data_IF_681926347252
#
_entry.id   IF_681926347252
#
_cell.length_a   1.000
_cell.length_b   1.000
_cell.length_c   1.000
_cell.angle_alpha   90.00
_cell.angle_beta   90.00
_cell.angle_gamma   90.00
#
_symmetry.space_group_name_H-M   'P 1'
#
loop_
_entity.id
_entity.type
_entity.pdbx_description
1 polymer ?
#
# COMPACT_ATOMS: atom_id res chain seq x y z
N UNK A 1 -5.51 -55.36 18.55
CA UNK A 1 -5.49 -54.21 17.97
C UNK A 1 -4.74 -53.07 17.63
N UNK A 2 -3.83 -53.11 16.54
CA UNK A 2 -4.35 -51.94 15.58
C UNK A 2 -3.66 -50.79 16.22
N UNK A 3 -2.34 -51.32 16.27
CA UNK A 3 -0.85 -49.89 16.54
C UNK A 3 -0.33 -49.54 15.27
N UNK A 4 -0.66 -50.18 14.07
CA UNK A 4 -0.62 -50.07 12.53
C UNK A 4 -1.25 -49.46 11.86
N UNK A 5 -2.19 -48.50 12.60
CA UNK A 5 -2.73 -47.07 11.71
C UNK A 5 -2.59 -45.90 11.91
N UNK A 6 -2.13 -46.08 12.93
CA UNK A 6 -1.96 -44.29 13.38
C UNK A 6 -0.59 -43.64 13.07
N UNK A 7 0.59 -44.85 12.59
CA UNK A 7 2.09 -44.20 11.82
C UNK A 7 1.33 -43.99 10.58
N UNK A 8 0.73 -44.76 9.91
CA UNK A 8 0.29 -44.63 8.53
C UNK A 8 0.19 -43.13 8.29
N UNK A 9 -1.04 -42.57 9.20
CA UNK A 9 -1.67 -41.19 9.63
C UNK A 9 -0.94 -40.57 8.75
N UNK A 10 0.15 -40.31 10.37
CA UNK A 10 1.05 -39.04 10.09
C UNK A 10 1.77 -38.95 9.42
N UNK A 11 1.98 -39.95 8.59
CA UNK A 11 3.08 -40.04 7.32
C UNK A 11 2.23 -39.36 6.03
N UNK A 12 0.82 -39.57 6.04
CA UNK A 12 0.10 -39.32 4.89
C UNK A 12 0.10 -38.00 5.20
N UNK A 13 0.05 -36.93 6.28
CA UNK A 13 -0.09 -35.76 6.55
C UNK A 13 1.48 -35.17 6.36
N UNK A 14 2.37 -36.13 6.01
CA UNK A 14 3.69 -35.22 5.73
C UNK A 14 4.06 -35.40 4.51
N UNK A 15 3.28 -35.68 3.67
CA UNK A 15 3.05 -36.13 1.85
C UNK A 15 1.49 -35.11 1.41
N UNK A 16 1.21 -34.37 2.55
CA UNK A 16 1.02 -33.32 1.73
C UNK A 16 1.22 -32.23 1.00
N UNK A 17 1.26 -32.91 -0.35
CA UNK A 17 2.19 -31.49 -1.48
C UNK A 17 1.78 -30.19 -0.93
N UNK A 18 2.87 -29.52 -0.22
CA UNK A 18 3.12 -28.11 0.27
C UNK A 18 2.55 -27.63 -1.37
N UNK A 19 1.30 -27.12 -1.69
CA UNK A 19 1.07 -26.03 -2.85
C UNK A 19 2.56 -25.44 -2.80
N UNK A 20 3.01 -25.60 -3.85
CA UNK A 20 3.73 -24.58 -4.04
C UNK A 20 3.36 -23.62 -4.93
N UNK A 21 2.79 -22.21 -4.39
CA UNK A 21 2.00 -21.26 -5.31
C UNK A 21 2.81 -20.90 -6.48
N UNK A 22 1.91 -21.66 -7.23
CA UNK A 22 3.12 -21.53 -8.86
C UNK A 22 2.94 -19.91 -8.93
N UNK A 23 3.33 -19.47 -8.83
CA UNK A 23 3.46 -17.81 -8.14
C UNK A 23 4.22 -17.35 -10.04
N UNK A 24 3.55 -16.46 -10.43
CA UNK A 24 3.81 -15.42 -11.29
C UNK A 24 5.17 -14.70 -10.71
N UNK A 25 6.06 -14.09 -11.22
CA UNK A 25 7.27 -13.29 -11.33
C UNK A 25 6.54 -11.95 -11.25
N UNK A 26 6.98 -10.90 -10.04
CA UNK A 26 6.86 -9.33 -10.45
C UNK A 26 8.10 -8.97 -10.10
N UNK A 27 8.22 -7.68 -10.94
CA UNK A 27 9.73 -7.19 -11.00
C UNK A 27 9.32 -5.49 -10.34
N UNK A 28 10.41 -4.84 -9.87
CA UNK A 28 10.06 -3.17 -10.41
C UNK A 28 10.58 -2.86 -11.60
N UNK A 29 9.68 -2.26 -12.53
CA UNK A 29 10.05 -1.75 -13.54
C UNK A 29 9.89 -2.75 -14.70
N UNK A 30 10.60 -3.84 -15.11
CA UNK A 30 10.83 -4.24 -16.30
C UNK A 30 11.45 -6.05 -15.80
N UNK A 31 11.07 -6.95 -16.96
CA UNK A 31 11.53 -8.51 -16.46
C UNK A 31 12.84 -8.43 -15.76
N UNK A 32 13.39 -9.04 -14.84
CA UNK A 32 14.37 -9.35 -14.07
C UNK A 32 14.67 -8.04 -13.40
N UNK A 33 13.75 -7.10 -12.97
CA UNK A 33 14.36 -6.04 -12.56
C UNK A 33 14.61 -6.41 -10.63
N UNK A 34 14.77 -5.27 -9.89
CA UNK A 34 15.24 -5.85 -8.41
C UNK A 34 13.36 -6.05 -8.11
N UNK A 35 13.51 -6.92 -7.08
CA UNK A 35 12.20 -7.86 -6.30
C UNK A 35 12.17 -6.85 -4.74
N UNK A 36 13.33 -6.29 -4.39
CA UNK A 36 13.25 -5.48 -3.19
C UNK A 36 13.00 -4.13 -3.47
N UNK A 37 12.06 -3.46 -2.72
CA UNK A 37 12.09 -1.50 -2.71
C UNK A 37 11.86 -1.09 -1.10
N UNK A 38 12.18 -0.17 -0.69
CA UNK A 38 11.99 0.10 0.53
C UNK A 38 12.20 2.12 0.36
N UNK A 39 10.75 2.19 1.66
CA UNK A 39 10.93 3.63 1.81
C UNK A 39 11.50 3.67 3.43
N UNK A 40 12.22 4.90 4.01
CA UNK A 40 12.87 4.65 4.91
C UNK A 40 12.13 6.15 5.49
N UNK A 41 12.21 5.84 6.87
CA UNK A 41 11.70 6.87 7.28
C UNK A 41 12.40 7.30 8.18
N UNK A 42 12.83 9.06 8.08
CA UNK A 42 13.39 9.85 8.35
C UNK A 42 13.09 10.26 9.85
N UNK A 43 14.15 10.87 10.84
CA UNK A 43 13.45 11.04 12.02
C UNK A 43 12.96 12.06 12.50
N UNK A 44 12.04 11.58 13.40
CA UNK A 44 10.90 12.86 13.49
C UNK A 44 10.56 12.61 14.93
N UNK A 45 9.87 13.28 15.51
CA UNK A 45 9.29 12.80 17.32
C UNK A 45 7.50 12.97 17.11
N UNK A 46 6.86 12.19 17.73
CA UNK A 46 5.63 12.09 17.86
C UNK A 46 4.87 12.71 18.96
N UNK A 47 4.21 13.53 19.34
CA UNK A 47 3.81 14.28 20.20
C UNK A 47 3.24 13.10 21.54
N UNK A 48 3.35 13.09 22.48
CA UNK A 48 3.00 12.26 24.08
C UNK A 48 1.38 12.36 24.04
N UNK A 49 0.39 13.31 23.64
CA UNK A 49 -0.48 13.72 23.54
C UNK A 49 -1.33 13.07 21.90
N UNK A 50 -0.64 12.34 21.17
CA UNK A 50 -0.89 11.28 20.24
C UNK A 50 -1.65 10.05 20.45
N UNK A 51 -2.87 9.74 19.80
CA UNK A 51 -3.75 8.93 20.15
C UNK A 51 -4.04 8.00 18.95
N UNK A 52 -4.60 6.38 19.68
CA UNK A 52 -4.43 4.70 18.85
C UNK A 52 -5.25 5.83 17.90
N UNK A 53 -4.85 5.10 16.52
CA UNK A 53 -5.74 5.58 15.22
C UNK A 53 -5.00 6.81 14.71
N UNK A 54 -3.93 7.38 15.60
CA UNK A 54 -3.44 8.51 14.44
C UNK A 54 -2.37 8.05 13.66
N UNK A 55 -2.23 8.13 12.24
CA UNK A 55 -1.31 8.09 11.30
C UNK A 55 0.11 9.43 11.58
N UNK A 56 0.87 8.73 12.29
CA UNK A 56 1.87 9.44 13.05
C UNK A 56 3.16 10.27 11.30
N UNK A 57 3.48 9.15 10.65
CA UNK A 57 3.57 9.17 9.10
C UNK A 57 3.41 8.64 8.05
N UNK A 58 3.19 9.22 7.15
CA UNK A 58 2.55 8.93 5.48
C UNK A 58 3.60 9.21 4.54
N UNK A 59 4.24 8.27 3.68
CA UNK A 59 5.01 8.66 2.16
C UNK A 59 4.36 9.31 1.75
N UNK A 60 5.42 10.14 0.72
CA UNK A 60 4.97 10.99 -0.52
C UNK A 60 4.12 9.52 -0.96
N UNK A 61 3.06 10.12 -2.18
CA UNK A 61 2.71 9.41 -3.39
C UNK A 61 3.36 8.71 -3.56
N UNK A 62 3.57 7.48 -3.68
CA UNK A 62 4.36 6.29 -4.11
C UNK A 62 3.97 5.94 -5.57
N UNK A 63 4.62 5.91 -6.15
CA UNK A 63 4.50 5.36 -7.93
C UNK A 63 5.29 4.41 -8.23
N UNK A 64 4.61 2.99 -8.11
CA UNK A 64 5.65 1.61 -8.06
C UNK A 64 5.18 1.40 -9.76
N UNK A 65 6.45 1.43 -10.39
CA UNK A 65 6.40 0.35 -11.78
C UNK A 65 6.25 -0.72 -11.55
N UNK A 66 4.97 -2.12 -11.80
CA UNK A 66 5.28 -3.17 -11.00
C UNK A 66 5.27 -3.87 -12.76
N UNK A 67 6.40 -4.88 -12.99
CA UNK A 67 6.34 -5.67 -13.94
C UNK A 67 5.92 -7.00 -13.71
N UNK A 68 5.09 -7.84 -14.43
CA UNK A 68 4.65 -9.13 -14.12
C UNK A 68 4.66 -10.15 -15.00
N UNK A 69 5.22 -11.03 -14.96
CA UNK A 69 5.15 -12.35 -16.19
C UNK A 69 5.25 -13.59 -15.53
N UNK A 70 5.73 -14.83 -16.21
CA UNK A 70 5.77 -16.08 -15.58
C UNK A 70 4.97 -16.91 -14.97
N UNK A 71 3.16 -16.28 -15.56
CA UNK A 71 2.56 -17.36 -15.13
C UNK A 71 2.65 -19.02 -16.01
N UNK A 72 3.20 -19.79 -14.66
CA UNK A 72 3.78 -21.15 -15.14
C UNK A 72 2.39 -21.80 -15.12
N UNK A 73 0.92 -21.45 -14.66
CA UNK A 73 0.30 -22.35 -15.03
C UNK A 73 -0.70 -23.37 -15.52
N UNK A 74 0.06 -24.71 -15.07
CA UNK A 74 -0.21 -26.10 -15.78
C UNK A 74 -1.43 -26.41 -16.28
N UNK A 75 -2.42 -25.70 -15.99
CA UNK A 75 -3.81 -25.91 -16.70
C UNK A 75 -3.95 -24.53 -17.87
N UNK A 76 -3.44 -24.31 -18.04
CA UNK A 76 -3.17 -22.91 -19.22
C UNK A 76 -4.08 -21.37 -18.89
N UNK A 77 -4.50 -22.10 -17.42
CA UNK A 77 -5.30 -20.73 -16.55
C UNK A 77 -4.74 -19.28 -16.64
N UNK A 78 -5.32 -18.06 -16.96
CA UNK A 78 -4.82 -16.99 -16.79
C UNK A 78 -5.02 -16.59 -15.17
N UNK A 79 -3.66 -16.11 -14.36
CA UNK A 79 -3.75 -15.42 -13.16
C UNK A 79 -3.34 -13.99 -13.09
N UNK A 80 -4.29 -13.55 -12.01
CA UNK A 80 -5.03 -12.73 -11.73
C UNK A 80 -3.37 -11.79 -10.83
N UNK A 81 -3.11 -10.84 -11.08
CA UNK A 81 -1.83 -10.01 -9.80
C UNK A 81 -2.61 -9.35 -8.85
N UNK A 82 -2.15 -9.31 -7.86
CA UNK A 82 -2.98 -8.86 -6.16
C UNK A 82 -1.24 -7.72 -5.55
N UNK A 83 -1.98 -6.73 -4.68
CA UNK A 83 -0.88 -5.93 -3.73
C UNK A 83 -1.59 -6.71 -2.55
N UNK A 84 -0.50 -7.83 -2.05
CA UNK A 84 -0.91 -8.53 -0.91
C UNK A 84 -0.38 -7.13 0.61
N UNK A 85 -1.28 -6.72 1.56
CA UNK A 85 -0.75 -6.05 1.97
C UNK A 85 -0.67 -6.81 3.53
N UNK A 86 0.18 -5.73 4.18
CA UNK A 86 0.46 -7.43 5.47
C UNK A 86 0.30 -8.61 5.13
N UNK A 87 2.01 -8.94 4.18
CA UNK A 87 1.84 -10.12 3.30
C UNK A 87 2.11 -11.37 4.20
N UNK A 88 3.29 -10.94 5.58
CA UNK A 88 3.89 -11.75 6.76
C UNK A 88 2.95 -10.84 8.00
N UNK A 89 1.96 -11.55 8.10
CA UNK A 89 1.34 -11.01 10.07
C UNK A 89 1.80 -11.63 11.18
N UNK A 90 3.32 -12.57 10.92
CA UNK A 90 3.83 -12.85 12.54
C UNK A 90 4.81 -11.93 12.85
N UNK A 91 5.56 -10.78 11.92
CA UNK A 91 6.14 -9.67 11.98
C UNK A 91 4.92 -8.12 12.74
N UNK A 92 5.24 -8.10 13.69
CA UNK A 92 4.71 -6.40 14.40
C UNK A 92 5.15 -5.87 15.41
N UNK A 93 5.46 -4.65 15.52
CA UNK A 93 5.50 -3.58 16.20
C UNK A 93 4.24 -3.94 17.14
N UNK A 94 4.30 -3.47 18.84
CA UNK A 94 3.74 -3.34 19.93
C UNK A 94 2.79 -2.09 19.89
N UNK A 95 3.26 -1.14 19.21
CA UNK A 95 2.37 0.34 19.12
C UNK A 95 2.40 1.03 17.94
N UNK A 96 3.37 -0.06 16.95
CA UNK A 96 2.84 0.41 15.70
C UNK A 96 2.20 -0.23 14.35
N UNK A 97 1.17 -0.09 13.60
CA UNK A 97 0.52 -0.31 12.84
C UNK A 97 1.09 0.19 11.64
N UNK A 98 1.59 -0.64 10.36
CA UNK A 98 2.09 -0.17 9.29
C UNK A 98 1.10 -0.27 8.34
N UNK A 99 0.83 -0.22 7.47
CA UNK A 99 -0.25 0.18 6.32
C UNK A 99 0.20 0.38 4.89
N UNK A 100 -0.71 0.51 3.59
CA UNK A 100 -1.19 1.61 2.92
C UNK A 100 -2.49 2.18 2.38
N UNK A 101 -2.55 3.03 1.94
CA UNK A 101 -3.23 4.04 1.88
C UNK A 101 -3.34 3.72 0.07
N UNK A 102 -4.49 3.28 -0.12
CA UNK A 102 -5.02 3.06 -1.86
C UNK A 102 -6.51 3.40 -2.26
N UNK A 103 -6.19 4.51 -3.24
CA UNK A 103 -7.76 4.87 -3.71
C UNK A 103 -8.32 5.71 -2.49
N UNK A 104 -7.43 5.93 -1.24
CA UNK A 104 -8.12 6.70 0.25
C UNK A 104 -8.52 5.60 0.85
N UNK A 105 -8.31 4.24 0.70
CA UNK A 105 -8.87 3.36 1.65
C UNK A 105 -7.32 2.89 2.21
N UNK A 106 -7.33 2.75 3.42
CA UNK A 106 -6.36 2.29 4.48
C UNK A 106 -6.31 0.61 4.21
N UNK A 107 -5.74 -0.43 4.06
CA UNK A 107 -5.53 -1.68 4.14
C UNK A 107 -3.99 -1.67 5.40
N UNK A 108 -4.67 -2.04 6.28
CA UNK A 108 -3.44 -2.69 7.41
C UNK A 108 -3.48 -4.09 7.93
N UNK A 109 -2.38 -4.56 9.02
CA UNK A 109 -2.78 -5.53 9.74
C UNK A 109 -3.98 -5.61 10.54
N UNK A 110 -4.98 -5.10 10.66
CA UNK A 110 -6.08 -4.75 11.47
C UNK A 110 -6.90 -5.77 10.55
N UNK A 111 -6.84 -5.86 8.96
CA UNK A 111 -7.84 -6.42 7.68
C UNK A 111 -6.63 -7.77 8.03
N UNK A 112 -6.21 -8.18 8.92
CA UNK A 112 -5.06 -9.71 8.72
C UNK A 112 -4.28 -9.41 7.46
N UNK A 113 -4.10 -10.56 6.76
CA UNK A 113 -3.51 -10.46 5.61
C UNK A 113 -4.46 -9.92 4.43
N UNK A 114 -4.48 -9.08 3.86
CA UNK A 114 -5.37 -8.67 3.09
C UNK A 114 -5.13 -8.27 1.48
N UNK A 115 -5.54 -7.75 0.57
CA UNK A 115 -4.91 -8.26 -0.52
C UNK A 115 -5.94 -6.78 -1.78
N UNK A 116 -5.04 -6.11 -2.42
CA UNK A 116 -5.61 -5.47 -3.65
C UNK A 116 -5.54 -5.56 -5.07
N UNK A 117 -7.00 -5.89 -5.04
CA UNK A 117 -6.91 -6.08 -7.11
C UNK A 117 -6.49 -4.88 -7.96
N UNK A 118 -4.82 -5.08 -8.54
CA UNK A 118 -4.52 -4.40 -9.35
C UNK A 118 -5.01 -4.14 -10.57
N UNK A 119 -6.77 -5.24 -10.95
CA UNK A 119 -6.76 -5.48 -12.34
C UNK A 119 -5.92 -6.09 -13.45
N UNK A 120 -5.23 -6.41 -13.14
CA UNK A 120 -4.11 -7.16 -13.90
C UNK A 120 -4.17 -8.71 -14.04
N UNK A 121 -3.99 -9.05 -14.97
CA UNK A 121 -3.71 -10.71 -15.35
C UNK A 121 -3.16 -10.76 -16.48
N UNK A 122 -2.55 -12.11 -15.94
CA UNK A 122 -1.37 -12.38 -17.28
C UNK A 122 -1.91 -13.79 -17.56
N UNK A 123 -1.77 -14.07 -18.96
CA UNK A 123 -2.38 -15.29 -19.57
C UNK A 123 -1.11 -16.34 -19.03
N UNK A 124 -1.67 -17.59 -19.14
CA UNK A 124 -0.52 -18.47 -19.23
C UNK A 124 0.66 -18.70 -20.23
N UNK A 125 1.98 -18.91 -19.38
CA UNK A 125 3.11 -19.48 -20.85
C UNK A 125 2.96 -20.46 -21.50
N UNK A 126 2.06 -21.59 -21.13
CA UNK A 126 1.86 -22.97 -21.76
C UNK A 126 0.29 -22.50 -22.67
N UNK A 127 -0.19 -21.59 -22.46
CA UNK A 127 -1.16 -21.51 -23.79
C UNK A 127 -0.59 -21.32 -25.15
N UNK A 128 0.68 -20.30 -25.24
CA UNK A 128 1.55 -19.82 -26.32
C UNK A 128 1.87 -20.96 -27.53
N UNK A 129 1.89 -22.25 -26.64
CA UNK A 129 1.99 -23.30 -27.86
C UNK A 129 0.62 -23.27 -29.20
N UNK A 130 -0.19 -22.90 -28.54
CA UNK A 130 -1.51 -23.17 -29.82
C UNK A 130 -1.82 -21.96 -30.29
N UNK A 131 -2.47 -22.09 -31.53
CA UNK A 131 -2.84 -21.02 -32.34
C UNK A 131 -4.18 -20.40 -31.90
N UNK A 132 -4.36 -19.31 -32.11
CA UNK A 132 -6.03 -18.70 -31.85
C UNK A 132 -6.68 -19.45 -32.68
N UNK A 133 -6.84 -20.09 -33.61
CA UNK A 133 -8.10 -21.21 -34.17
C UNK A 133 -8.17 -22.48 -33.36
N UNK A 134 -6.84 -23.00 -33.01
CA UNK A 134 -6.81 -23.92 -32.22
C UNK A 134 -7.75 -23.63 -30.62
N UNK A 135 -7.33 -22.80 -29.97
CA UNK A 135 -7.84 -22.06 -28.95
C UNK A 135 -9.03 -22.18 -28.79
N UNK A 136 -10.03 -21.12 -29.92
CA UNK A 136 -11.42 -21.37 -30.28
C UNK A 136 -11.79 -22.62 -30.22
N UNK A 137 -11.22 -23.46 -31.09
CA UNK A 137 -11.69 -24.87 -31.30
C UNK A 137 -12.05 -26.20 -30.26
N UNK A 138 -10.90 -25.77 -28.87
CA UNK A 138 -11.01 -26.08 -27.49
C UNK A 138 -11.97 -25.53 -27.00
N UNK A 139 -12.49 -23.94 -27.09
CA UNK A 139 -13.77 -23.44 -26.14
C UNK A 139 -12.61 -22.74 -25.13
N UNK A 140 -11.47 -22.60 -25.31
CA UNK A 140 -10.62 -22.39 -24.18
C UNK A 140 -10.63 -20.37 -24.39
N UNK A 141 -11.25 -19.77 -24.57
CA UNK A 141 -11.43 -18.49 -24.63
C UNK A 141 -11.45 -18.07 -23.19
N UNK A 142 -12.06 -18.79 -22.57
CA UNK A 142 -12.49 -18.25 -20.81
C UNK A 142 -11.30 -18.49 -19.92
N UNK A 143 -10.06 -18.87 -20.63
CA UNK A 143 -8.53 -19.21 -20.11
C UNK A 143 -7.95 -18.02 -20.30
N UNK A 144 -7.96 -16.90 -21.31
CA UNK A 144 -7.40 -15.84 -21.61
C UNK A 144 -7.80 -15.15 -20.92
N UNK A 145 -7.31 -13.64 -20.60
CA UNK A 145 -7.53 -12.63 -19.76
C UNK A 145 -8.50 -11.99 -20.38
N UNK A 146 -8.10 -11.46 -22.15
CA UNK A 146 -8.88 -11.30 -22.78
C UNK A 146 -10.45 -11.45 -23.28
N UNK A 147 -9.85 -12.88 -23.06
CA UNK A 147 -11.08 -13.30 -23.51
C UNK A 147 -11.48 -14.32 -25.37
N UNK A 148 -9.96 -13.07 -25.83
CA UNK A 148 -9.69 -12.89 -27.08
C UNK A 148 -8.02 -13.52 -27.42
N UNK A 149 -7.96 -15.29 -28.14
CA UNK A 149 -7.45 -15.93 -28.05
C UNK A 149 -6.29 -14.80 -29.51
N UNK A 150 -6.64 -14.16 -29.97
CA UNK A 150 -5.91 -13.04 -30.30
C UNK A 150 -4.84 -12.39 -30.21
N UNK A 151 -5.43 -11.79 -28.91
CA UNK A 151 -4.52 -11.07 -27.74
C UNK A 151 -4.60 -11.76 -26.20
N UNK A 152 -3.62 -12.37 -26.64
CA UNK A 152 -2.28 -13.06 -25.30
C UNK A 152 -1.57 -12.23 -24.56
N UNK A 153 -1.29 -11.99 -23.66
CA UNK A 153 -0.28 -11.23 -22.92
C UNK A 153 0.35 -12.15 -22.01
N UNK A 154 1.24 -12.56 -22.08
CA UNK A 154 1.85 -13.37 -21.04
C UNK A 154 2.88 -12.32 -20.01
N UNK A 155 2.80 -11.24 -20.01
CA UNK A 155 3.49 -9.98 -19.13
C UNK A 155 2.76 -8.57 -19.29
N UNK A 156 2.54 -7.99 -18.11
CA UNK A 156 1.91 -6.88 -17.73
C UNK A 156 3.02 -5.75 -17.50
N UNK A 157 2.50 -4.48 -17.78
CA UNK A 157 3.45 -3.45 -17.23
C UNK A 157 2.17 -2.45 -16.56
N UNK A 158 2.01 -2.03 -15.30
CA UNK A 158 1.12 -1.26 -14.63
C UNK A 158 1.75 -0.81 -13.57
N UNK A 159 1.22 1.04 -13.28
CA UNK A 159 1.71 1.25 -11.99
C UNK A 159 0.74 1.53 -11.25
N UNK A 160 1.41 1.32 -9.78
CA UNK A 160 0.41 0.79 -8.50
C UNK A 160 0.98 1.98 -7.83
N UNK A 161 -0.25 3.02 -7.43
CA UNK A 161 0.02 3.97 -6.73
C UNK A 161 -0.37 3.70 -5.40
N UNK A 162 0.15 4.56 -3.97
CA UNK A 162 -0.26 4.00 -2.49
C UNK A 162 0.62 4.92 -2.03
N UNK A 163 0.06 5.14 -0.47
CA UNK A 163 0.83 5.79 0.39
C UNK A 163 1.14 4.70 1.37
N UNK A 164 2.52 4.90 1.86
CA UNK A 164 2.91 3.68 3.66
C UNK A 164 2.66 4.73 4.43
N UNK A 165 2.31 3.81 5.41
CA UNK A 165 2.00 4.94 6.85
C UNK A 165 2.28 3.86 7.77
N UNK A 166 2.51 4.80 8.69
CA UNK A 166 2.67 4.32 10.43
C UNK A 166 1.25 5.00 11.55
N UNK A 167 1.08 4.22 11.94
CA UNK A 167 -0.86 4.29 12.86
C UNK A 167 0.03 4.10 14.22
N UNK A 168 -0.42 4.91 15.07
CA UNK A 168 -0.53 4.54 16.58
C UNK A 168 -1.30 2.80 16.87
N UNK A 169 -1.05 2.21 17.23
CA UNK A 169 -2.25 0.87 17.97
C UNK A 169 -2.55 1.51 19.76
N UNK A 170 -1.02 1.48 20.49
CA UNK A 170 -1.07 2.18 21.57
C UNK A 170 -0.07 3.54 21.64
N UNK A 171 -0.05 4.28 22.59
CA UNK A 171 0.83 5.55 22.73
C UNK A 171 1.95 4.75 23.34
N UNK A 172 3.15 4.75 22.65
CA UNK A 172 4.64 4.17 22.98
C UNK A 172 4.87 5.07 24.55
N UNK A 173 5.58 4.32 25.43
CA UNK A 173 6.89 5.27 26.56
C UNK A 173 7.25 6.23 26.01
N UNK A 174 7.91 7.53 26.69
CA UNK A 174 8.92 8.13 26.31
C UNK A 174 9.94 7.30 26.14
N UNK A 175 10.68 7.73 24.97
CA UNK A 175 12.01 7.24 24.52
C UNK A 175 12.15 5.82 23.71
N UNK A 176 10.78 5.71 24.02
CA UNK A 176 10.55 4.13 22.90
C UNK A 176 11.33 4.11 21.26
N UNK A 177 11.98 3.23 21.13
CA UNK A 177 12.63 2.96 19.67
C UNK A 177 11.93 1.10 19.20
N UNK A 178 11.36 1.34 18.08
CA UNK A 178 11.23 0.40 17.40
C UNK A 178 11.99 -1.13 17.26
N UNK A 179 11.89 -2.48 17.44
CA UNK A 179 13.14 -3.04 17.28
C UNK A 179 12.85 -3.51 15.76
N UNK A 180 11.94 -3.05 14.83
CA UNK A 180 11.12 -3.32 14.12
C UNK A 180 11.90 -2.77 12.63
N UNK A 181 13.36 -2.87 12.40
CA UNK A 181 14.09 -2.30 11.66
C UNK A 181 13.18 -2.56 9.92
N UNK A 182 13.12 -3.63 9.55
CA UNK A 182 12.72 -3.28 8.58
C UNK A 182 11.46 -4.18 7.99
N UNK A 183 10.42 -3.91 7.86
CA UNK A 183 8.96 -5.08 7.56
C UNK A 183 8.49 -4.45 6.31
N UNK A 184 7.96 -6.15 5.62
CA UNK A 184 7.31 -5.84 4.37
C UNK A 184 5.88 -5.57 4.55
N UNK A 185 5.26 -4.49 3.67
CA UNK A 185 4.33 -3.54 3.89
C UNK A 185 3.39 -4.29 2.94
N UNK A 186 3.87 -4.47 1.81
CA UNK A 186 3.19 -5.41 0.10
C UNK A 186 3.89 -6.03 0.06
N UNK A 187 3.41 -6.84 -0.98
CA UNK A 187 3.86 -7.78 -2.26
C UNK A 187 2.92 -7.70 -3.07
N UNK A 188 3.85 -8.43 -4.77
CA UNK A 188 3.13 -8.24 -5.58
C UNK A 188 3.19 -9.63 -6.16
N UNK A 189 1.66 -10.11 -5.71
CA UNK A 189 1.53 -11.80 -6.38
C UNK A 189 0.43 -12.43 -7.03
N UNK A 190 1.08 -13.39 -7.30
CA UNK A 190 -0.84 -13.98 -7.89
C UNK A 190 -1.99 -14.31 -6.92
N UNK A 191 -3.01 -14.65 -7.32
CA UNK A 191 -4.10 -14.88 -6.31
C UNK A 191 -4.36 -15.52 -5.58
N UNK A 192 -3.53 -16.69 -5.62
CA UNK A 192 -3.34 -18.00 -4.55
C UNK A 192 -3.43 -17.49 -3.06
N UNK A 193 -1.63 -17.08 -3.08
CA UNK A 193 -1.51 -16.57 -1.90
C UNK A 193 -0.11 -15.47 -2.00
N UNK A 194 0.30 -14.72 -1.33
CA UNK A 194 2.11 -14.53 -1.49
C UNK A 194 2.54 -15.84 -1.03
N UNK A 195 3.53 -16.10 -2.10
CA UNK A 195 4.66 -16.78 -2.03
C UNK A 195 5.70 -16.18 -1.07
N UNK A 196 5.72 -17.06 -0.36
CA UNK A 196 6.74 -17.21 0.69
C UNK A 196 8.39 -17.76 0.55
N UNK A 197 8.37 -18.65 -0.27
CA UNK A 197 9.92 -18.84 -0.93
C UNK A 197 10.97 -17.87 -1.22
N UNK A 198 12.43 -17.95 -0.15
CA UNK A 198 13.22 -17.22 -0.27
C UNK A 198 13.57 -16.62 -1.91
N UNK A 199 13.26 -17.77 -2.94
CA UNK A 199 13.98 -17.62 -4.15
C UNK A 199 13.06 -17.31 -5.11
N UNK A 200 11.74 -16.71 -4.71
CA UNK A 200 10.80 -16.56 -5.39
C UNK A 200 10.53 -14.49 -5.72
N UNK A 201 10.47 -14.34 -7.19
CA UNK A 201 10.62 -13.53 -7.85
C UNK A 201 9.22 -12.46 -7.83
N UNK A 202 8.89 -12.15 -6.48
CA UNK A 202 7.69 -11.39 -5.93
C UNK A 202 8.29 -10.22 -5.76
N UNK A 203 8.08 -8.99 -6.48
CA UNK A 203 8.69 -7.10 -6.07
C UNK A 203 7.34 -6.97 -4.17
N UNK A 204 8.81 -6.77 -3.19
CA UNK A 204 8.36 -6.37 -2.03
C UNK A 204 8.54 -5.22 -1.78
N UNK A 205 7.84 -4.25 -1.30
CA UNK A 205 7.90 -2.88 -0.91
C UNK A 205 7.99 -2.87 0.90
N UNK A 206 9.27 -2.35 1.61
CA UNK A 206 9.57 -2.33 2.79
C UNK A 206 8.93 -1.08 3.35
N UNK A 207 9.31 -0.64 4.53
CA UNK A 207 9.32 0.37 5.36
C UNK A 207 10.48 0.50 6.65
N UNK A 208 11.56 0.99 6.20
CA UNK A 208 12.38 0.80 7.26
C UNK A 208 12.66 2.18 8.36
N UNK A 209 13.16 1.94 9.04
CA UNK A 209 13.29 3.30 10.24
C UNK A 209 12.64 3.51 11.12
N UNK A 210 12.06 2.33 11.71
CA UNK A 210 11.33 2.66 12.70
C UNK A 210 11.55 3.04 13.46
N UNK A 211 12.89 2.81 14.05
CA UNK A 211 13.97 3.06 15.17
C UNK A 211 13.90 4.37 15.13
N UNK A 212 14.04 5.51 14.39
CA UNK A 212 14.00 6.47 13.94
C UNK A 212 12.79 7.58 14.16
N UNK A 213 11.92 6.96 15.08
CA UNK A 213 10.74 7.43 15.31
C UNK A 213 10.20 7.77 17.13
N UNK A 214 10.64 9.18 17.36
CA UNK A 214 11.25 9.26 19.06
C UNK A 214 9.61 9.55 19.05
N UNK A 215 9.51 9.29 20.75
CA UNK A 215 7.76 9.47 20.64
C UNK A 215 8.33 11.22 22.28
N UNK A 216 7.93 11.61 22.36
CA UNK A 216 8.21 12.89 23.47
C UNK A 216 6.98 13.12 24.45
N UNK A 217 8.10 13.46 25.47
CA UNK A 217 7.03 13.53 26.58
C UNK A 217 5.85 14.70 26.85
N UNK A 218 5.97 15.81 25.80
CA UNK A 218 5.77 17.09 25.30
C UNK A 218 3.93 16.99 24.62
N UNK A 219 3.41 17.58 24.39
CA UNK A 219 2.33 17.41 24.16
C UNK A 219 2.06 18.76 22.59
N UNK A 220 1.81 18.57 21.53
CA UNK A 220 0.96 19.58 20.36
C UNK A 220 0.08 19.69 20.28
N UNK A 221 -0.92 20.82 20.28
CA UNK A 221 -2.20 20.85 20.15
C UNK A 221 -2.62 21.57 18.78
N UNK A 222 -3.43 21.27 17.87
CA UNK A 222 -3.98 21.96 16.96
C UNK A 222 -5.20 22.07 17.12
N UNK A 223 -5.54 23.49 16.34
CA UNK A 223 -6.22 24.29 16.44
C UNK A 223 -6.52 24.66 14.59
N UNK A 224 -7.68 24.53 14.44
CA UNK A 224 -8.25 24.83 12.61
C UNK A 224 -9.25 25.84 12.49
N UNK A 225 -9.17 26.91 12.23
CA UNK A 225 -10.72 27.16 12.00
C UNK A 225 -10.73 28.19 10.28
N UNK A 226 -11.72 27.93 10.03
CA UNK A 226 -13.16 27.31 11.01
C UNK A 226 -12.84 25.88 11.33
N UNK A 227 -14.12 25.83 12.66
CA UNK A 227 -13.84 24.52 13.27
C UNK A 227 -14.56 23.47 12.71
N UNK A 228 -15.16 23.75 11.63
CA UNK A 228 -16.36 23.26 10.48
C UNK A 228 -15.33 22.66 9.80
N UNK A 229 -13.82 22.94 9.42
CA UNK A 229 -13.17 22.38 8.82
C UNK A 229 -13.75 22.27 7.33
N UNK A 230 -14.74 23.28 7.12
CA UNK A 230 -15.08 23.89 5.86
C UNK A 230 -14.77 25.17 5.59
N UNK A 231 -14.76 25.39 4.31
CA UNK A 231 -14.24 26.42 3.92
C UNK A 231 -15.60 27.17 2.66
N UNK A 232 -16.18 27.48 2.91
CA UNK A 232 -17.37 27.93 2.26
C UNK A 232 -16.84 29.55 1.16
N UNK A 233 -17.18 29.00 0.13
CA UNK A 233 -16.56 30.12 -0.92
C UNK A 233 -17.94 30.79 -1.27
N UNK A 234 -19.00 30.14 -0.92
CA UNK A 234 -20.32 30.72 -1.07
C UNK A 234 -20.55 30.71 -2.64
N UNK A 235 -21.80 31.39 -3.09
CA UNK A 235 -22.19 31.25 -4.28
C UNK A 235 -21.45 32.92 -5.57
N UNK A 236 -20.78 32.67 -6.61
CA UNK A 236 -20.49 33.47 -7.32
C UNK A 236 -20.80 33.11 -8.85
N UNK A 237 -20.83 33.78 -9.81
CA UNK A 237 -21.34 33.75 -10.91
C UNK A 237 -19.92 33.84 -11.62
N UNK A 238 -20.25 33.78 -13.01
CA UNK A 238 -19.15 34.19 -14.22
C UNK A 238 -18.60 35.66 -13.78
N UNK A 239 -19.14 35.97 -13.92
CA UNK A 239 -18.93 37.98 -13.85
C UNK A 239 -18.12 38.06 -12.26
N UNK A 240 -18.31 37.52 -11.20
CA UNK A 240 -17.52 37.65 -10.12
C UNK A 240 -16.57 37.23 -10.58
N UNK A 241 -16.32 35.67 -11.05
CA UNK A 241 -14.61 35.01 -10.95
C UNK A 241 -14.07 35.93 -12.28
N UNK A 242 -14.51 36.78 -13.07
CA UNK A 242 -13.72 37.38 -14.17
C UNK A 242 -13.04 38.42 -13.46
N UNK A 243 -14.29 39.52 -12.68
CA UNK A 243 -13.16 40.20 -12.14
C UNK A 243 -12.61 40.33 -11.02
N UNK A 244 -12.67 39.08 -10.45
CA UNK A 244 -11.86 39.05 -8.68
C UNK A 244 -11.47 37.37 -9.21
N UNK A 245 -10.13 37.28 -7.79
CA UNK A 245 -10.41 35.93 -7.16
C UNK A 245 -11.03 35.31 -6.28
N UNK A 246 -11.77 34.37 -5.84
CA UNK A 246 -12.73 34.18 -4.98
C UNK A 246 -11.64 33.62 -3.98
N UNK A 247 -11.74 34.73 -2.33
CA UNK A 247 -10.91 34.33 -1.41
C UNK A 247 -11.17 34.16 -0.09
N UNK A 248 -10.72 32.96 0.91
CA UNK A 248 -11.19 32.40 1.99
C UNK A 248 -10.11 32.43 3.06
N UNK A 249 -10.02 32.94 3.97
CA UNK A 249 -9.08 32.59 5.23
C UNK A 249 -9.13 31.23 5.73
N UNK A 250 -8.28 30.43 5.81
CA UNK A 250 -8.38 29.69 7.19
C UNK A 250 -6.90 29.49 7.65
N UNK A 251 -7.48 29.34 9.05
CA UNK A 251 -5.90 29.14 10.08
C UNK A 251 -5.62 27.76 10.50
N UNK A 252 -4.42 27.40 11.01
CA UNK A 252 -4.04 26.29 11.27
C UNK A 252 -2.98 26.64 12.79
N UNK A 253 -3.30 26.85 13.81
CA UNK A 253 -2.46 27.16 15.11
C UNK A 253 -2.18 25.47 15.93
N UNK A 254 -0.93 25.57 15.54
CA UNK A 254 -0.39 24.52 16.73
C UNK A 254 0.21 25.39 17.95
N UNK A 255 0.00 24.72 18.68
CA UNK A 255 0.39 25.48 20.39
C UNK A 255 0.96 24.23 20.81
N UNK A 256 2.43 24.23 21.00
CA UNK A 256 3.22 23.78 22.27
C UNK A 256 2.92 23.76 23.88
N UNK A 257 2.85 22.55 24.16
CA UNK A 257 1.86 22.72 25.61
C UNK A 257 3.50 21.98 25.93
N UNK A 258 3.97 22.94 27.24
CA UNK A 258 5.53 22.74 27.42
C UNK A 258 4.68 22.87 29.38
N UNK A 259 4.48 21.67 29.81
CA UNK A 259 3.95 21.18 31.27
C UNK A 259 5.38 20.74 32.23
N UNK A 260 5.27 20.55 33.31
CA UNK A 260 6.56 20.02 34.23
C UNK A 260 6.72 18.54 33.80
N UNK A 261 5.73 17.93 32.67
CA UNK A 261 6.73 16.82 32.94
C UNK A 261 7.36 17.04 31.02
N UNK A 262 7.59 17.55 30.42
CA UNK A 262 7.76 18.31 29.43
C UNK A 262 9.09 18.36 29.34
N UNK A 263 9.99 17.39 29.06
CA UNK A 263 11.59 17.42 29.26
C UNK A 263 12.44 17.69 28.08
N UNK A 264 11.93 17.65 26.81
CA UNK A 264 12.51 17.59 25.27
C UNK A 264 11.72 19.18 25.02
N UNK A 265 13.02 19.51 23.86
CA UNK A 265 13.29 20.75 23.50
C UNK A 265 12.40 20.56 22.16
N UNK A 266 11.46 20.97 21.46
CA UNK A 266 11.64 20.63 20.07
C UNK A 266 10.69 21.93 18.70
N UNK A 267 10.91 21.13 17.69
CA UNK A 267 10.12 22.41 16.78
C UNK A 267 8.65 21.52 16.34
N UNK A 268 8.19 22.37 15.84
CA UNK A 268 6.60 21.48 14.90
C UNK A 268 6.70 22.41 13.32
N UNK A 269 6.90 21.62 12.60
CA UNK A 269 6.55 21.81 11.62
C UNK A 269 4.59 20.98 11.48
N UNK A 270 4.44 21.53 10.16
CA UNK A 270 2.88 20.76 9.48
C UNK A 270 2.71 21.11 7.75
N UNK A 271 2.49 19.92 7.42
CA UNK A 271 2.11 19.43 6.05
C UNK A 271 0.62 19.30 5.62
N UNK A 272 0.21 19.68 4.61
CA UNK A 272 -1.24 19.35 3.86
C UNK A 272 -0.69 18.22 3.22
N UNK A 273 -1.60 17.03 3.14
CA UNK A 273 -1.48 16.12 2.44
C UNK A 273 -3.32 16.01 1.39
N UNK A 274 -3.10 15.81 0.22
CA UNK A 274 -4.51 15.75 -0.77
C UNK A 274 -4.59 14.78 -1.63
N UNK A 275 -5.50 13.60 -1.38
CA UNK A 275 -5.95 12.36 -2.14
C UNK A 275 -6.03 12.85 -3.77
N UNK A 276 -5.91 14.27 -3.69
CA UNK A 276 -6.59 14.70 -5.54
C UNK A 276 -5.09 14.67 -5.78
N UNK A 277 -4.89 14.79 -7.27
CA UNK A 277 -3.84 15.11 -7.88
C UNK A 277 -3.80 16.62 -8.03
N UNK A 278 -2.67 17.12 -7.68
CA UNK A 278 -2.10 18.73 -7.78
C UNK A 278 -1.92 18.96 -9.37
N UNK A 279 -2.22 19.91 -9.82
CA UNK A 279 -1.20 21.03 -11.04
C UNK A 279 -0.45 21.72 -10.93
N UNK A 280 0.38 22.55 -11.54
CA UNK A 280 1.29 23.55 -11.72
C UNK A 280 2.03 23.66 -10.30
N UNK A 281 2.70 22.05 -10.65
CA UNK A 281 4.25 21.67 -9.20
C UNK A 281 3.37 21.83 -8.28
N UNK A 282 2.68 20.95 -8.08
CA UNK A 282 1.72 21.11 -6.95
C UNK A 282 1.17 22.42 -6.05
N UNK A 283 0.83 23.13 -6.64
CA UNK A 283 0.38 24.55 -6.03
C UNK A 283 -0.85 24.90 -6.84
N UNK A 284 -1.91 24.08 -7.46
CA UNK A 284 -3.16 24.22 -7.80
C UNK A 284 -4.36 22.61 -7.61
N UNK A 285 -5.14 22.60 -7.75
CA UNK A 285 -6.06 21.85 -7.46
C UNK A 285 -7.60 21.88 -8.49
N UNK A 286 -7.49 20.93 -9.55
CA UNK A 286 -8.21 21.25 -10.41
C UNK A 286 -10.05 20.92 -9.90
N UNK A 287 -10.84 21.24 -10.11
CA UNK A 287 -12.12 21.02 -9.39
C UNK A 287 -13.75 20.56 -10.57
N UNK A 288 -12.67 20.16 -11.39
CA UNK A 288 -13.89 19.67 -12.79
C UNK A 288 -14.73 20.59 -13.27
N UNK A 289 -14.70 21.54 -12.97
CA UNK A 289 -15.64 22.78 -13.66
C UNK A 289 -15.18 23.91 -14.27
N UNK A 290 -13.56 23.71 -14.73
CA UNK A 290 -12.74 24.62 -15.27
C UNK A 290 -12.29 26.08 -13.99
N UNK A 291 -12.65 25.52 -12.76
CA UNK A 291 -12.06 26.54 -11.85
C UNK A 291 -11.03 25.92 -11.16
N UNK A 292 -9.62 26.49 -10.96
CA UNK A 292 -8.35 25.79 -10.21
C UNK A 292 -8.72 26.35 -8.83
N UNK A 293 -8.45 25.68 -7.97
CA UNK A 293 -8.64 25.85 -6.22
C UNK A 293 -6.93 26.16 -6.55
N UNK A 294 -6.34 27.27 -5.81
CA UNK A 294 -5.01 28.01 -5.22
C UNK A 294 -4.99 28.25 -3.76
#
# INVERSE_FOLDING_TARGET
MSTGKGLLLVICLLFLPLKSALALNCYFGTSGGTVEKSEAIQPFAVPGNAKPGDKIWESDDIKIPVYCDNNTNGNFESEHVYAWVNPYPGVQDRYYQLGVTYNGVDYDASLGKSRIDTNQCIDSKNINIYTPEQIIAMGWQNKICSGDPANIHMSRTFLARMRLYVKIREIPPHDYQSTLSDYIVVQFDGAGSVNEDPTAQNLKYHITGLENIRVLDCSVNFSISPETQVIDFGKFNLLDIRRHTMSKTFSIKTTKSQNDQCTDGFKVSSSFYTEETLVEEDKALLIGNGLKLR
#
